data_IF_332110925044
#
_entry.id   IF_332110925044
#
_cell.length_a   1.000
_cell.length_b   1.000
_cell.length_c   1.000
_cell.angle_alpha   90.00
_cell.angle_beta   90.00
_cell.angle_gamma   90.00
#
_symmetry.space_group_name_H-M   'P 1'
#
loop_
_entity.id
_entity.type
_entity.pdbx_description
1 polymer ?
#
# COMPACT_ATOMS: atom_id res chain seq x y z
N UNK A 1 -11.46 -12.04 -0.08
CA UNK A 1 -12.92 -13.08 0.36
C UNK A 1 -12.66 -11.95 1.41
N UNK A 2 -12.06 -12.25 2.85
CA UNK A 2 -12.26 -11.83 4.03
C UNK A 2 -12.41 -10.12 4.20
N UNK A 3 -12.33 -9.70 3.45
CA UNK A 3 -11.74 -7.96 3.42
C UNK A 3 -13.39 -7.29 2.83
N UNK A 4 -13.57 -8.09 1.46
CA UNK A 4 -14.97 -7.89 1.34
C UNK A 4 -16.22 -8.38 2.35
N UNK A 5 -15.90 -9.55 3.33
CA UNK A 5 -17.02 -9.83 4.17
C UNK A 5 -17.07 -8.33 5.43
N UNK A 6 -15.78 -8.47 5.62
CA UNK A 6 -15.66 -7.54 6.69
C UNK A 6 -16.17 -5.90 6.73
N UNK A 7 -15.88 -5.84 5.20
CA UNK A 7 -16.23 -4.22 4.87
C UNK A 7 -17.74 -4.19 4.73
N UNK A 8 -18.46 -4.91 3.85
CA UNK A 8 -19.27 -5.36 3.72
C UNK A 8 -20.60 -5.15 4.83
N UNK A 9 -20.32 -5.53 6.06
CA UNK A 9 -20.75 -6.04 7.13
C UNK A 9 -20.40 -4.68 8.37
N UNK A 10 -19.58 -3.64 8.16
CA UNK A 10 -19.29 -3.39 9.20
C UNK A 10 -18.17 -1.81 8.84
N UNK A 11 -18.51 -1.72 7.61
CA UNK A 11 -17.64 -0.55 7.86
C UNK A 11 -18.66 0.14 6.65
N UNK A 12 -19.45 1.40 7.01
CA UNK A 12 -20.39 2.75 6.82
C UNK A 12 -19.68 3.66 6.38
N UNK A 13 -19.80 3.92 5.06
CA UNK A 13 -19.47 5.36 4.63
C UNK A 13 -20.33 6.57 4.49
N UNK A 14 -19.59 7.53 5.28
CA UNK A 14 -20.35 8.91 4.93
C UNK A 14 -20.81 8.93 3.99
N UNK A 15 -21.92 10.00 3.74
CA UNK A 15 -22.30 10.69 2.57
C UNK A 15 -20.88 11.36 1.30
N UNK A 16 -20.49 11.89 2.02
CA UNK A 16 -19.36 12.38 0.89
C UNK A 16 -18.60 11.50 0.66
N UNK A 17 -18.45 10.51 1.58
CA UNK A 17 -17.80 9.00 0.68
C UNK A 17 -18.49 8.37 -0.32
N UNK A 18 -19.88 8.52 -0.39
CA UNK A 18 -20.81 7.47 -1.41
C UNK A 18 -20.59 8.30 -2.69
N UNK A 19 -20.80 9.49 -3.08
CA UNK A 19 -20.59 10.11 -4.24
C UNK A 19 -19.19 10.37 -4.67
N UNK A 20 -18.51 10.36 -3.84
CA UNK A 20 -16.55 10.08 -4.88
C UNK A 20 -15.39 9.12 -3.01
N UNK A 21 -15.48 7.89 -3.89
CA UNK A 21 -14.42 7.25 -3.02
C UNK A 21 -13.69 5.98 -3.86
N UNK A 22 -12.36 6.49 -4.06
CA UNK A 22 -11.32 5.72 -4.87
C UNK A 22 -11.13 5.14 -3.67
N UNK A 23 -10.22 3.87 -4.08
CA UNK A 23 -9.19 2.91 -3.26
C UNK A 23 -8.33 2.85 -4.08
N UNK A 24 -7.05 3.20 -2.86
CA UNK A 24 -6.12 3.38 -3.02
C UNK A 24 -5.26 1.67 -2.66
N UNK A 25 -4.24 1.69 -3.54
CA UNK A 25 -3.25 0.28 -3.21
C UNK A 25 -2.09 0.96 -3.26
N UNK A 26 -1.39 0.99 -1.84
CA UNK A 26 0.26 0.80 -2.12
C UNK A 26 0.41 -0.22 -1.56
N UNK A 27 2.13 -0.56 -2.44
CA UNK A 27 2.79 -1.72 -2.88
C UNK A 27 4.27 -1.84 -2.79
N UNK A 28 4.94 -2.67 -3.11
CA UNK A 28 6.30 -3.15 -3.01
C UNK A 28 6.57 -3.87 -4.10
N UNK A 29 5.50 -4.94 -4.29
CA UNK A 29 6.18 -5.77 -5.17
C UNK A 29 4.38 -6.28 -6.40
N UNK A 30 4.72 -6.35 -7.24
CA UNK A 30 3.59 -6.94 -8.38
C UNK A 30 3.84 -8.26 -8.96
N UNK A 31 2.69 -9.18 -8.74
CA UNK A 31 2.70 -10.46 -9.18
C UNK A 31 2.14 -10.42 -10.49
N UNK A 32 2.05 -11.59 -11.20
CA UNK A 32 1.29 -11.75 -12.41
C UNK A 32 -0.50 -11.48 -12.21
N UNK A 33 -0.97 -10.88 -12.95
CA UNK A 33 -2.25 -10.47 -12.50
C UNK A 33 -2.77 -10.81 -13.73
N UNK A 34 -2.35 -10.78 -14.99
CA UNK A 34 -3.24 -11.14 -16.46
C UNK A 34 -3.03 -10.23 -17.31
N UNK A 35 -3.15 -10.59 -18.91
CA UNK A 35 -3.01 -10.06 -19.78
C UNK A 35 -4.64 -8.47 -19.70
N UNK A 36 -5.61 -8.21 -19.06
CA UNK A 36 -6.78 -7.85 -18.95
C UNK A 36 -7.02 -7.12 -17.82
N UNK A 37 -7.12 -5.94 -17.10
CA UNK A 37 -7.69 -5.47 -16.07
C UNK A 37 -8.65 -6.70 -14.81
N UNK A 38 -9.46 -7.50 -15.81
CA UNK A 38 -10.61 -8.14 -15.07
C UNK A 38 -9.99 -8.77 -13.25
N UNK A 39 -9.23 -8.88 -13.26
CA UNK A 39 -8.82 -9.28 -11.92
C UNK A 39 -8.74 -7.97 -10.90
N UNK A 40 -8.24 -6.99 -11.15
CA UNK A 40 -8.10 -6.09 -10.35
C UNK A 40 -9.27 -5.26 -10.46
N UNK A 41 -10.56 -4.83 -11.53
CA UNK A 41 -11.80 -4.67 -11.57
C UNK A 41 -13.10 -5.38 -11.14
N UNK A 42 -12.77 -6.64 -11.31
CA UNK A 42 -13.60 -8.16 -11.03
C UNK A 42 -13.86 -8.47 -9.93
N UNK A 43 -12.56 -8.27 -9.50
CA UNK A 43 -12.43 -9.48 -7.91
C UNK A 43 -11.63 -8.69 -6.97
N UNK A 44 -10.40 -7.96 -7.19
CA UNK A 44 -9.76 -6.95 -6.11
C UNK A 44 -11.06 -5.79 -5.77
N UNK A 45 -10.84 -4.98 -6.42
CA UNK A 45 -11.69 -3.89 -6.39
C UNK A 45 -13.53 -4.05 -5.90
N UNK A 46 -13.81 -5.17 -6.58
CA UNK A 46 -15.22 -5.24 -5.90
C UNK A 46 -15.07 -5.87 -4.14
N UNK A 47 -13.71 -6.57 -3.72
CA UNK A 47 -13.68 -6.96 -2.79
C UNK A 47 -13.62 -5.89 -1.81
N UNK A 48 -12.67 -4.48 -2.16
CA UNK A 48 -12.12 -3.53 -1.44
C UNK A 48 -13.38 -2.59 -1.34
N UNK A 49 -13.77 -2.18 -2.21
CA UNK A 49 -15.00 -1.20 -2.30
C UNK A 49 -16.23 -1.62 -1.05
N UNK A 50 -16.41 -3.13 -1.02
CA UNK A 50 -17.44 -3.78 -0.34
C UNK A 50 -18.49 -2.96 1.02
N UNK A 51 -19.29 -2.46 0.75
CA UNK A 51 -20.34 -1.79 1.90
C UNK A 51 -21.49 -2.23 2.04
N UNK A 52 -21.64 -2.06 3.34
CA UNK A 52 -23.25 -2.44 3.69
C UNK A 52 -24.21 -1.52 2.92
N UNK A 53 -24.23 -0.26 2.50
CA UNK A 53 -24.56 0.97 1.91
C UNK A 53 -25.11 0.27 0.46
N UNK A 54 -26.13 0.89 0.27
CA UNK A 54 -26.78 0.92 -1.07
C UNK A 54 -27.45 1.88 -1.24
N UNK A 55 -27.04 2.94 -3.25
CA UNK A 55 -25.72 1.74 -3.62
C UNK A 55 -24.97 1.97 -3.61
N UNK A 56 -24.19 0.93 -4.21
CA UNK A 56 -22.78 0.51 -4.01
C UNK A 56 -22.01 1.84 -4.58
N UNK A 57 -20.57 2.57 -4.11
CA UNK A 57 -20.72 4.01 -4.54
C UNK A 57 -19.49 3.79 -6.14
N UNK A 58 -19.82 4.76 -6.86
CA UNK A 58 -18.80 4.54 -7.91
C UNK A 58 -17.20 4.47 -7.33
N UNK A 59 -16.45 3.76 -7.60
CA UNK A 59 -15.01 3.48 -7.00
C UNK A 59 -14.24 3.32 -8.28
N UNK A 60 -13.04 3.99 -7.74
CA UNK A 60 -11.53 3.58 -8.82
C UNK A 60 -10.58 3.04 -8.57
N UNK A 61 -10.06 2.24 -9.06
CA UNK A 61 -8.76 2.13 -8.14
C UNK A 61 -7.05 2.55 -8.18
N UNK A 62 -6.92 3.45 -7.47
CA UNK A 62 -5.35 4.22 -7.59
C UNK A 62 -4.37 3.39 -7.25
N UNK A 63 -3.54 2.99 -8.08
CA UNK A 63 -2.16 2.49 -7.26
C UNK A 63 -0.88 3.37 -7.52
N UNK A 64 -0.21 3.54 -5.54
CA UNK A 64 0.73 3.81 -5.75
C UNK A 64 2.24 2.94 -5.42
N UNK A 65 3.42 3.16 -6.32
CA UNK A 65 4.05 2.49 -6.32
C UNK A 65 5.67 3.44 -6.96
N UNK A 66 6.88 3.32 -6.40
CA UNK A 66 7.74 4.02 -7.16
C UNK A 66 7.60 3.80 -8.49
N UNK A 67 8.27 4.94 -9.11
CA UNK A 67 9.02 5.27 -10.45
C UNK A 67 10.55 4.64 -10.64
N UNK A 68 10.90 4.37 -12.03
CA UNK A 68 12.44 4.13 -11.63
C UNK A 68 13.14 5.56 -11.10
N UNK A 69 13.05 6.74 -11.42
CA UNK A 69 13.87 8.21 -11.29
C UNK A 69 13.39 8.26 -9.54
N UNK A 70 12.52 7.60 -9.28
CA UNK A 70 12.07 7.45 -7.45
C UNK A 70 13.05 6.93 -6.86
N UNK A 71 13.42 5.69 -7.66
CA UNK A 71 14.29 4.88 -6.84
C UNK A 71 15.73 5.07 -7.03
N UNK A 72 15.75 6.08 -8.34
CA UNK A 72 17.30 6.33 -8.88
C UNK A 72 17.59 6.98 -7.75
N UNK A 73 16.94 8.37 -7.36
CA UNK A 73 17.10 9.60 -6.13
C UNK A 73 16.81 8.95 -4.78
N UNK A 74 16.20 7.95 -4.56
CA UNK A 74 16.43 7.59 -3.40
C UNK A 74 17.83 7.31 -2.23
N UNK A 75 17.63 7.12 -0.91
CA UNK A 75 18.69 7.31 -0.49
C UNK A 75 19.73 6.35 -0.41
N UNK A 76 19.27 4.99 -0.90
CA UNK A 76 19.93 3.77 -1.13
C UNK A 76 20.11 3.80 -2.57
N UNK A 77 19.69 4.91 -3.65
CA UNK A 77 20.14 4.72 -5.06
C UNK A 77 19.00 3.42 -5.01
N UNK A 78 19.74 3.06 -6.52
CA UNK A 78 19.18 1.59 -7.06
C UNK A 78 18.93 0.33 -6.33
N UNK A 79 19.84 0.28 -5.32
CA UNK A 79 19.93 -0.59 -4.39
C UNK A 79 18.85 -0.71 -3.50
N UNK A 80 17.78 0.33 -3.32
CA UNK A 80 16.72 0.39 -2.80
C UNK A 80 15.46 -0.85 -3.38
N UNK A 81 16.28 -0.90 -4.70
CA UNK A 81 15.17 -1.64 -5.78
C UNK A 81 15.19 -2.97 -5.76
N UNK A 82 16.37 -3.74 -4.98
CA UNK A 82 16.56 -4.78 -4.47
C UNK A 82 15.57 -5.40 -3.73
N UNK A 83 14.56 -4.21 -3.16
CA UNK A 83 13.65 -4.65 -2.13
C UNK A 83 12.35 -4.29 -2.97
N UNK A 84 12.19 -4.26 -3.88
CA UNK A 84 10.96 -3.54 -4.71
C UNK A 84 10.80 -4.71 -6.15
N UNK A 85 10.38 -5.96 -5.99
CA UNK A 85 10.39 -6.72 -6.80
C UNK A 85 8.85 -6.25 -8.07
N UNK A 86 9.40 -6.14 -9.31
CA UNK A 86 8.67 -6.39 -10.16
C UNK A 86 9.25 -6.35 -11.58
N UNK A 87 9.25 -7.68 -12.11
CA UNK A 87 9.75 -7.93 -13.66
C UNK A 87 8.73 -7.03 -14.52
N UNK A 88 10.20 -7.11 -16.18
CA UNK A 88 9.50 -6.30 -16.84
C UNK A 88 9.00 -7.00 -17.82
N UNK A 89 8.91 -8.48 -17.22
CA UNK A 89 8.02 -9.16 -18.30
C UNK A 89 6.18 -9.14 -17.65
N UNK A 90 6.10 -8.85 -16.41
CA UNK A 90 4.79 -8.28 -15.38
C UNK A 90 4.45 -7.13 -16.64
N UNK A 91 5.47 -6.21 -16.35
CA UNK A 91 5.11 -4.80 -16.56
C UNK A 91 4.61 -4.94 -17.92
N UNK A 92 5.39 -5.36 -19.34
CA UNK A 92 4.77 -5.25 -20.17
C UNK A 92 3.43 -5.88 -20.42
N UNK A 93 3.13 -7.00 -19.65
CA UNK A 93 1.50 -7.71 -20.10
C UNK A 93 0.81 -6.72 -18.80
N UNK A 94 0.92 -6.10 -18.38
CA UNK A 94 0.29 -4.73 -17.52
C UNK A 94 -0.22 -3.76 -17.93
N UNK A 95 0.92 -2.89 -18.15
CA UNK A 95 1.24 -1.87 -19.13
C UNK A 95 -0.30 -1.35 -19.49
N UNK A 96 -0.65 -1.28 -20.53
CA UNK A 96 -1.88 -1.53 -21.19
C UNK A 96 -3.19 -0.79 -20.90
N UNK A 97 -3.61 -1.03 -19.38
CA UNK A 97 -4.70 -1.23 -18.26
C UNK A 97 -4.34 -0.60 -17.31
N UNK A 98 -2.81 -1.04 -16.68
CA UNK A 98 -2.42 -0.52 -15.58
C UNK A 98 -2.10 1.05 -15.27
N UNK A 99 -1.36 1.57 -17.01
CA UNK A 99 -1.12 2.82 -16.62
C UNK A 99 -1.19 4.06 -16.07
N UNK A 100 -3.04 3.88 -16.54
CA UNK A 100 -3.75 5.32 -15.97
C UNK A 100 -4.05 4.88 -14.48
N UNK A 101 -3.73 4.08 -13.93
CA UNK A 101 -3.87 3.69 -12.86
C UNK A 101 -2.86 4.16 -11.48
N UNK A 102 -1.75 4.53 -11.98
CA UNK A 102 -0.41 4.30 -11.45
C UNK A 102 -0.32 5.78 -10.78
N UNK A 103 0.19 5.99 -9.67
CA UNK A 103 0.65 7.15 -9.05
C UNK A 103 2.01 7.12 -8.43
N UNK A 104 2.42 8.34 -8.06
CA UNK A 104 4.12 7.98 -7.83
C UNK A 104 4.09 8.32 -6.36
N UNK A 105 5.65 7.63 -5.90
CA UNK A 105 6.30 7.65 -4.51
C UNK A 105 6.03 8.88 -4.14
N UNK A 106 5.03 10.09 -3.39
CA UNK A 106 5.25 11.33 -3.02
C UNK A 106 4.99 10.89 -1.20
N UNK A 107 5.94 11.82 -0.78
CA UNK A 107 6.10 11.66 0.79
C UNK A 107 6.47 12.49 1.54
N UNK A 108 6.58 13.99 1.11
CA UNK A 108 7.71 14.99 1.38
C UNK A 108 6.70 15.39 2.63
N UNK A 109 5.66 15.80 2.61
CA UNK A 109 4.73 16.22 3.94
C UNK A 109 4.91 15.11 5.04
N UNK A 110 5.85 13.88 5.21
CA UNK A 110 5.63 12.60 5.80
C UNK A 110 7.58 12.50 6.12
N UNK A 111 8.08 13.30 5.29
CA UNK A 111 9.40 13.78 5.65
C UNK A 111 10.36 12.09 4.95
N UNK A 112 9.53 11.46 3.74
CA UNK A 112 10.54 10.07 3.37
C UNK A 112 9.92 9.81 1.77
N UNK A 113 10.06 11.54 1.52
CA UNK A 113 10.06 11.05 0.09
C UNK A 113 11.31 10.15 -0.88
N UNK A 114 12.87 9.85 0.12
CA UNK A 114 13.62 9.43 -0.50
C UNK A 114 13.54 8.03 0.50
N UNK A 115 12.74 7.77 1.14
CA UNK A 115 13.08 6.72 1.58
C UNK A 115 11.98 5.56 0.57
N UNK A 116 12.57 4.31 0.10
CA UNK A 116 11.70 3.40 -1.00
C UNK A 116 10.74 3.16 -0.11
N UNK A 117 9.30 2.70 -0.53
CA UNK A 117 8.11 1.67 0.36
C UNK A 117 8.69 0.80 -0.02
N UNK A 118 8.74 -0.16 1.62
CA UNK A 118 8.36 -1.91 1.91
C UNK A 118 7.44 -2.06 2.54
N UNK A 119 6.90 -0.70 2.75
CA UNK A 119 5.34 -0.90 3.60
C UNK A 119 3.90 -1.60 2.42
N UNK A 120 3.04 -2.18 2.48
CA UNK A 120 1.69 -2.07 2.19
C UNK A 120 0.64 -1.47 2.47
N UNK A 121 -0.14 -0.64 2.21
CA UNK A 121 -1.34 0.18 2.63
C UNK A 121 -2.24 0.09 1.95
N UNK A 122 -3.72 -0.08 2.00
CA UNK A 122 -4.21 0.12 1.18
C UNK A 122 -5.57 0.53 1.61
N UNK A 123 -6.40 1.76 1.45
CA UNK A 123 -7.15 2.49 1.88
C UNK A 123 -8.35 3.33 1.11
N UNK A 124 -9.63 3.37 1.84
CA UNK A 124 -10.78 3.89 0.83
C UNK A 124 -10.05 5.97 0.53
N UNK A 125 -10.46 6.52 0.05
CA UNK A 125 -10.37 8.13 -0.06
C UNK A 125 -11.37 8.70 0.29
N UNK A 126 -11.49 9.84 0.79
CA UNK A 126 -12.67 11.37 1.40
C UNK A 126 -12.78 10.49 2.70
N UNK A 127 -12.12 11.19 3.98
CA UNK A 127 -11.87 10.79 4.86
C UNK A 127 -11.88 9.49 5.57
N UNK A 128 -11.12 8.66 4.77
CA UNK A 128 -10.47 7.26 5.04
C UNK A 128 -11.48 6.49 5.55
N UNK A 129 -12.14 5.74 5.39
CA UNK A 129 -13.62 4.96 5.56
C UNK A 129 -12.48 3.57 5.98
N UNK A 130 -12.26 3.39 5.49
CA UNK A 130 -11.19 2.59 6.68
C UNK A 130 -9.70 2.33 5.78
N UNK A 131 -8.72 2.12 6.96
CA UNK A 131 -7.53 1.68 6.09
C UNK A 131 -6.78 0.42 6.72
N UNK A 132 -5.79 -0.03 5.83
CA UNK A 132 -5.43 -1.79 6.15
C UNK A 132 -3.71 -1.96 5.85
N UNK A 133 -3.12 -2.04 6.95
CA UNK A 133 -1.68 -2.23 6.85
C UNK A 133 -1.36 -3.59 6.33
N UNK A 134 -0.35 -3.96 5.67
CA UNK A 134 -0.65 -5.63 5.71
C UNK A 134 0.89 -5.74 4.96
N UNK A 135 1.34 -7.16 4.85
CA UNK A 135 2.20 -7.89 4.06
C UNK A 135 2.26 -8.12 2.96
N UNK A 136 0.68 -8.30 2.52
CA UNK A 136 0.05 -8.47 1.13
C UNK A 136 0.37 -7.88 -0.19
N UNK A 137 1.22 -7.66 -1.19
CA UNK A 137 1.46 -6.67 -2.04
C UNK A 137 0.81 -7.16 -3.27
N UNK A 138 0.46 -6.66 -4.54
CA UNK A 138 -0.40 -6.80 -5.14
C UNK A 138 -0.19 -7.70 -6.51
N UNK A 139 -0.85 -9.09 -5.79
CA UNK A 139 -0.56 -9.98 -6.41
C UNK A 139 -1.81 -11.33 -6.05
N UNK A 140 -1.85 -12.26 -7.11
CA UNK A 140 -3.12 -13.32 -6.64
C UNK A 140 -2.67 -14.18 -5.78
N UNK A 141 -1.59 -14.20 -5.56
CA UNK A 141 -0.65 -15.36 -4.66
C UNK A 141 -1.30 -14.79 -3.09
N UNK A 142 -1.20 -13.37 -2.81
CA UNK A 142 -1.18 -12.68 -1.78
C UNK A 142 -3.08 -12.96 -1.31
N UNK A 143 -3.63 -12.00 -2.58
CA UNK A 143 -4.95 -11.95 -2.06
C UNK A 143 -5.83 -12.76 -2.59
N UNK A 144 -5.56 -13.64 -3.30
CA UNK A 144 -6.30 -15.26 -3.51
C UNK A 144 -6.88 -14.61 -5.21
N UNK A 145 -7.23 -15.89 -5.82
CA UNK A 145 -7.97 -15.77 -6.96
C UNK A 145 -9.28 -16.41 -6.86
N UNK A 146 -10.34 -16.30 -7.79
CA UNK A 146 -11.46 -16.95 -7.68
C UNK A 146 -10.91 -18.13 -9.41
N UNK A 147 -11.31 -19.83 -9.07
CA UNK A 147 -11.05 -20.62 -9.52
C UNK A 147 -12.56 -21.70 -9.43
N UNK A 148 -12.42 -22.65 -10.13
CA UNK A 148 -13.74 -23.54 -10.46
C UNK A 148 -14.97 -22.50 -10.85
N UNK A 149 -14.83 -21.69 -11.68
CA UNK A 149 -16.16 -20.79 -12.07
C UNK A 149 -16.74 -19.98 -10.95
N UNK A 150 -15.90 -19.79 -10.02
CA UNK A 150 -16.02 -18.72 -8.49
C UNK A 150 -16.12 -19.50 -7.40
N UNK A 151 -16.72 -20.80 -7.76
CA UNK A 151 -16.34 -21.22 -6.35
C UNK A 151 -15.81 -22.00 -5.24
N UNK A 152 -14.00 -21.53 -5.40
CA UNK A 152 -13.13 -21.64 -4.56
C UNK A 152 -12.36 -20.15 -5.49
N UNK A 153 -11.78 -20.20 -3.64
CA UNK A 153 -10.99 -18.89 -3.39
C UNK A 153 -9.47 -19.61 -3.38
N UNK A 154 -8.55 -19.48 -4.44
CA UNK A 154 -7.29 -19.93 -4.03
C UNK A 154 -6.35 -19.00 -3.99
N UNK A 155 -5.08 -19.35 -2.24
CA UNK A 155 -4.50 -18.04 -2.31
C UNK A 155 -3.18 -18.81 -1.89
N UNK A 156 -1.59 -18.22 -1.93
CA UNK A 156 -0.76 -19.21 -2.14
C UNK A 156 0.35 -18.86 -1.80
N UNK A 157 0.21 -17.76 -0.37
CA UNK A 157 0.84 -17.12 0.13
C UNK A 157 0.72 -16.83 1.81
N UNK A 158 1.38 -17.07 2.45
CA UNK A 158 0.17 -16.64 4.33
C UNK A 158 1.01 -14.91 4.58
N UNK A 159 -0.08 -14.31 4.46
CA UNK A 159 -0.41 -13.04 4.33
C UNK A 159 -1.57 -12.38 5.75
N UNK A 160 -0.38 -11.52 6.69
CA UNK A 160 -1.29 -10.56 7.63
C UNK A 160 -1.32 -9.49 7.59
N UNK A 161 -2.87 -8.78 8.23
CA UNK A 161 -2.42 -6.92 7.96
C UNK A 161 -3.73 -6.98 9.11
N UNK A 162 -3.71 -5.43 9.41
CA UNK A 162 -4.49 -4.95 10.66
C UNK A 162 -5.23 -4.00 9.96
N UNK A 163 -6.44 -4.18 9.70
CA UNK A 163 -7.84 -3.30 9.25
C UNK A 163 -8.47 -2.12 10.18
N UNK A 164 -8.34 -1.05 10.32
CA UNK A 164 -8.37 -0.18 11.10
C UNK A 164 -9.93 0.56 10.43
N UNK A 165 -11.19 0.64 10.79
CA UNK A 165 -12.01 2.05 10.60
C UNK A 165 -12.84 2.14 11.40
N UNK A 166 -13.43 3.15 11.34
CA UNK A 166 -14.58 4.13 12.33
C UNK A 166 -14.92 3.11 13.50
N UNK A 167 -15.86 2.34 13.34
CA UNK A 167 -16.64 1.71 13.74
C UNK A 167 -15.96 0.65 15.09
N UNK A 168 -14.96 0.59 14.93
CA UNK A 168 -13.68 -0.05 15.91
C UNK A 168 -13.96 1.04 17.21
N UNK A 169 -13.70 2.37 17.72
CA UNK A 169 -13.63 2.75 17.86
C UNK A 169 -14.99 3.51 18.71
N UNK A 170 -16.12 3.25 18.14
CA UNK A 170 -17.32 3.54 18.68
C UNK A 170 -18.06 3.28 19.77
N UNK A 171 -17.68 4.09 20.75
CA UNK A 171 -18.21 3.93 21.87
C UNK A 171 -19.95 4.13 22.91
N UNK A 172 -20.26 4.85 21.97
CA UNK A 172 -22.17 4.86 22.28
C UNK A 172 -22.46 6.07 20.81
N UNK A 173 -23.92 5.48 20.47
CA UNK A 173 -24.50 6.06 19.45
C UNK A 173 -24.70 7.89 19.11
N UNK A 174 -24.30 8.53 19.99
CA UNK A 174 -23.90 9.44 20.56
C UNK A 174 -22.60 10.32 19.72
N UNK A 175 -21.57 9.59 19.46
CA UNK A 175 -20.26 9.73 18.90
C UNK A 175 -20.02 9.55 18.04
N UNK A 176 -19.87 10.69 16.70
CA UNK A 176 -19.19 10.57 15.93
C UNK A 176 -17.97 10.11 15.07
N UNK A 177 -17.07 8.88 15.05
CA UNK A 177 -15.98 8.28 14.93
C UNK A 177 -15.77 8.84 13.27
N UNK A 178 -14.62 9.42 13.38
CA UNK A 178 -14.04 9.48 11.73
C UNK A 178 -12.52 9.22 11.89
N UNK A 179 -11.80 8.57 11.02
CA UNK A 179 -10.62 8.18 10.53
C UNK A 179 -10.20 9.41 9.61
N UNK A 180 -8.61 10.15 9.73
CA UNK A 180 -8.07 11.01 9.40
C UNK A 180 -6.64 10.83 8.83
N UNK A 181 -6.52 11.36 7.92
CA UNK A 181 -5.02 11.62 7.35
C UNK A 181 -4.50 12.46 8.11
N UNK A 182 -3.55 11.97 8.92
CA UNK A 182 -2.57 13.29 9.34
C UNK A 182 -0.37 13.53 9.35
N UNK A 183 -0.88 14.02 8.47
CA UNK A 183 0.36 14.74 8.38
C UNK A 183 1.44 15.20 9.31
N UNK A 184 2.76 15.55 9.13
CA UNK A 184 3.75 16.35 9.58
C UNK A 184 3.38 17.44 10.43
N UNK A 185 2.54 18.20 9.92
CA UNK A 185 2.06 19.33 9.77
C UNK A 185 0.61 19.77 10.54
N UNK A 186 -0.08 18.67 11.15
CA UNK A 186 -1.11 18.23 11.42
C UNK A 186 -1.25 17.76 12.60
N UNK A 187 0.09 16.94 12.98
CA UNK A 187 0.44 16.31 14.20
C UNK A 187 1.18 16.51 15.46
N UNK A 188 0.77 17.04 16.69
CA UNK A 188 -0.51 16.62 16.90
C UNK A 188 -1.81 17.66 17.66
N UNK A 189 -2.94 18.02 16.67
CA UNK A 189 -3.17 18.85 16.88
C UNK A 189 -4.68 18.63 16.91
N UNK A 190 -4.57 16.93 16.46
CA UNK A 190 -5.87 15.86 16.62
C UNK A 190 -6.17 15.31 18.01
N UNK A 191 -7.16 16.36 19.03
CA UNK A 191 -7.57 15.72 19.99
C UNK A 191 -7.88 14.28 19.90
N UNK A 192 -7.61 13.48 20.79
CA UNK A 192 -8.40 12.34 20.75
C UNK A 192 -9.57 11.88 21.82
N UNK A 193 -9.71 12.99 22.55
CA UNK A 193 -10.91 13.40 23.49
C UNK A 193 -12.24 13.64 22.32
N UNK A 194 -12.92 13.15 22.40
CA UNK A 194 -14.52 13.18 21.72
C UNK A 194 -14.78 14.74 22.31
N UNK A 195 -15.11 15.72 21.01
CA UNK A 195 -15.43 17.41 21.38
C UNK A 195 -16.94 17.33 20.66
N UNK A 196 -17.74 18.77 21.30
CA UNK A 196 -19.12 18.68 20.78
C UNK A 196 -18.96 19.05 19.48
N UNK A 197 -20.05 18.77 18.63
CA UNK A 197 -20.09 19.51 17.45
C UNK A 197 -20.98 20.44 17.01
N UNK A 198 -20.55 21.71 16.86
CA UNK A 198 -21.07 23.03 16.84
C UNK A 198 -21.96 22.47 15.52
N UNK A 199 -23.84 23.14 15.32
CA UNK A 199 -24.47 23.44 16.47
C UNK A 199 -25.49 22.52 17.05
N UNK A 200 -24.56 21.00 17.23
CA UNK A 200 -25.43 20.32 17.63
C UNK A 200 -24.92 19.34 19.10
N UNK A 201 -24.85 20.24 20.67
CA UNK A 201 -24.17 20.07 21.08
C UNK A 201 -24.17 18.55 21.87
N UNK A 202 -25.04 17.90 21.51
CA UNK A 202 -25.64 16.48 21.96
C UNK A 202 -24.59 15.60 21.15
N UNK A 203 -24.04 15.71 20.40
CA UNK A 203 -23.53 14.73 19.40
C UNK A 203 -21.64 15.54 19.71
N UNK A 204 -20.77 14.34 19.60
CA UNK A 204 -19.69 14.29 19.82
C UNK A 204 -18.73 13.97 18.74
N UNK A 205 -17.73 14.46 18.25
CA UNK A 205 -17.22 13.72 17.30
C UNK A 205 -15.44 13.37 17.76
N UNK A 206 -15.07 12.08 17.21
CA UNK A 206 -13.90 11.65 17.73
C UNK A 206 -13.27 11.27 16.13
N UNK A 207 -12.23 12.24 16.47
CA UNK A 207 -11.33 12.13 15.22
C UNK A 207 -9.97 11.22 15.65
N UNK A 208 -10.10 9.93 15.10
CA UNK A 208 -8.88 8.83 15.26
C UNK A 208 -8.27 9.41 13.98
N UNK A 209 -6.43 9.77 14.14
CA UNK A 209 -5.61 10.00 13.59
C UNK A 209 -5.19 8.44 12.77
N UNK A 210 -5.09 8.32 11.62
CA UNK A 210 -4.48 7.57 10.67
C UNK A 210 -3.33 8.20 9.81
N UNK A 211 -2.04 8.05 9.45
CA UNK A 211 -0.86 8.30 9.01
C UNK A 211 -0.21 7.86 8.07
N UNK A 212 -1.13 8.26 6.07
CA UNK A 212 -0.40 7.37 5.71
C UNK A 212 1.38 7.64 5.64
N UNK A 213 1.89 7.23 4.55
CA UNK A 213 3.14 6.98 4.10
C UNK A 213 3.60 7.74 3.14
N UNK A 214 2.58 8.30 2.42
CA UNK A 214 2.84 9.29 0.97
C UNK A 214 1.67 10.40 1.57
N UNK A 215 1.67 11.56 0.49
CA UNK A 215 0.87 12.29 0.50
C UNK A 215 -0.36 12.20 -0.66
N UNK A 216 -1.39 12.81 -0.06
CA UNK A 216 -2.54 13.34 -0.44
C UNK A 216 -2.76 14.63 -0.90
N UNK A 217 -3.38 14.73 -2.18
CA UNK A 217 -3.87 13.94 -3.28
C UNK A 217 -2.75 13.22 -3.78
N UNK A 218 -3.27 12.08 -4.04
CA UNK A 218 -2.09 11.56 -5.50
C UNK A 218 -1.17 12.34 -6.63
N UNK A 219 -0.29 12.08 -6.86
CA UNK A 219 0.36 12.73 -7.73
C UNK A 219 0.53 11.32 -8.85
N UNK A 220 -0.59 11.34 -10.38
CA UNK A 220 -0.47 10.65 -10.84
C UNK A 220 1.08 10.19 -11.99
N UNK A 221 1.04 9.07 -12.76
CA UNK A 221 2.42 8.95 -13.50
C UNK A 221 2.22 10.19 -14.67
N UNK A 222 3.45 10.99 -14.97
CA UNK A 222 3.26 11.06 -16.09
C UNK A 222 3.62 10.33 -17.22
N UNK A 223 3.75 11.67 -18.60
CA UNK A 223 3.50 10.59 -19.86
C UNK A 223 4.96 9.38 -20.10
N UNK A 224 6.36 10.10 -19.56
CA UNK A 224 7.52 9.89 -19.12
C UNK A 224 8.01 9.10 -18.36
N UNK A 225 6.92 8.81 -17.56
CA UNK A 225 7.28 8.25 -16.36
C UNK A 225 6.63 6.12 -16.68
N UNK A 226 7.83 5.93 -15.96
CA UNK A 226 8.50 3.84 -15.94
C UNK A 226 8.10 4.02 -14.56
N UNK A 227 7.40 2.95 -14.10
CA UNK A 227 7.57 1.77 -12.58
C UNK A 227 8.96 1.37 -12.92
N UNK A 228 9.66 1.64 -11.44
CA UNK A 228 10.73 0.96 -11.21
C UNK A 228 10.73 -1.12 -11.76
N UNK A 229 11.39 -1.33 -12.83
CA UNK A 229 11.81 -2.64 -12.61
C UNK A 229 13.26 -3.14 -12.57
N UNK A 230 13.07 -4.57 -11.70
CA UNK A 230 14.17 -4.53 -11.55
C UNK A 230 15.44 -5.42 -12.17
N UNK A 231 14.62 -5.67 -13.20
CA UNK A 231 15.40 -6.58 -14.43
C UNK A 231 15.68 -5.93 -15.32
N UNK A 232 15.58 -4.83 -15.32
CA UNK A 232 16.15 -3.74 -16.36
C UNK A 232 17.39 -2.95 -15.92
N UNK A 233 18.43 -2.80 -16.98
CA UNK A 233 19.23 -1.97 -17.19
C UNK A 233 19.41 -0.71 -17.22
N UNK A 234 19.59 0.48 -16.11
CA UNK A 234 19.51 1.77 -16.07
C UNK A 234 21.13 2.39 -16.05
N UNK A 235 21.26 3.13 -17.41
CA UNK A 235 22.53 3.24 -16.90
C UNK A 235 23.05 4.86 -16.80
N UNK A 236 21.91 5.51 -16.11
CA UNK A 236 22.33 6.64 -15.07
C UNK A 236 22.66 6.34 -14.19
N UNK A 237 23.39 7.63 -13.46
CA UNK A 237 23.88 7.09 -12.61
C UNK A 237 23.14 7.84 -11.20
N UNK A 238 22.49 6.91 -10.60
CA UNK A 238 22.12 7.47 -9.11
C UNK A 238 22.58 8.50 -7.85
N UNK A 239 22.12 8.81 -6.78
CA UNK A 239 22.14 9.35 -5.71
C UNK A 239 23.13 9.08 -5.09
N UNK A 240 24.15 7.98 -5.43
CA UNK A 240 25.30 7.34 -5.06
C UNK A 240 26.43 7.51 -6.43
N UNK A 241 25.93 7.63 -7.21
CA UNK A 241 26.94 7.87 -8.43
C UNK A 241 26.90 6.16 -9.09
N UNK A 242 26.39 4.93 -8.82
CA UNK A 242 26.08 3.88 -9.31
C UNK A 242 25.15 3.53 -10.05
N UNK A 243 25.67 2.77 -11.30
CA UNK A 243 24.33 2.68 -12.14
C UNK A 243 23.52 1.15 -11.73
N UNK A 244 22.87 0.88 -12.54
CA UNK A 244 22.25 -0.89 -12.34
C UNK A 244 22.09 -1.26 -13.82
N UNK A 245 22.59 -2.43 -13.75
CA UNK A 245 22.73 -3.18 -15.12
C UNK A 245 22.06 -4.56 -14.25
N UNK A 246 21.07 -5.43 -15.17
CA UNK A 246 20.86 -6.98 -14.46
C UNK A 246 21.76 -7.39 -14.66
N UNK A 247 22.18 -8.05 -13.29
CA UNK A 247 22.72 -9.15 -12.82
C UNK A 247 22.11 -10.65 -13.67
N UNK A 248 23.27 -10.51 -14.80
CA UNK A 248 23.17 -11.67 -15.70
C UNK A 248 22.92 -12.82 -15.16
N UNK A 249 21.89 -13.29 -15.05
CA UNK A 249 22.09 -14.85 -14.73
C UNK A 249 23.01 -15.79 -14.76
N UNK A 250 24.10 -15.72 -13.78
CA UNK A 250 24.20 -17.17 -13.29
C UNK A 250 23.68 -18.00 -13.30
N UNK A 251 23.35 -19.02 -13.75
CA UNK A 251 22.31 -20.20 -13.72
C UNK A 251 21.36 -20.34 -12.44
N UNK A 252 20.15 -20.84 -12.63
CA UNK A 252 19.44 -20.90 -11.70
C UNK A 252 19.21 -22.33 -10.54
N UNK A 253 20.58 -22.41 -9.84
CA UNK A 253 20.73 -23.09 -8.68
C UNK A 253 21.22 -22.09 -7.59
N UNK A 254 20.43 -22.28 -6.82
CA UNK A 254 20.84 -21.56 -5.14
C UNK A 254 20.35 -20.22 -5.09
N UNK A 255 19.04 -20.67 -4.73
CA UNK A 255 18.87 -19.42 -3.36
C UNK A 255 20.00 -19.20 -2.12
N UNK A 256 21.02 -18.61 -2.61
CA UNK A 256 21.80 -18.91 -1.13
C UNK A 256 21.41 -17.77 -0.24
N UNK A 257 20.82 -18.36 0.67
CA UNK A 257 20.70 -17.42 2.05
C UNK A 257 22.01 -17.13 1.92
N UNK A 258 21.82 -15.58 2.01
CA UNK A 258 22.97 -14.78 3.04
C UNK A 258 23.19 -14.90 4.26
N UNK A 259 24.48 -15.59 4.28
CA UNK A 259 25.42 -15.76 5.41
C UNK A 259 25.00 -14.17 6.76
N UNK A 260 24.53 -14.85 8.31
CA UNK A 260 24.84 -13.92 8.93
C UNK A 260 25.85 -13.33 9.03
N UNK A 261 26.55 -12.08 8.26
CA UNK A 261 27.75 -11.13 8.96
C UNK A 261 27.14 -9.97 10.10
N UNK A 262 27.15 -10.81 11.18
CA UNK A 262 27.36 -10.08 12.38
C UNK A 262 27.66 -11.03 13.54
N UNK A 263 28.75 -11.69 13.71
CA UNK A 263 29.47 -12.93 14.61
C UNK A 263 29.70 -11.49 16.22
N UNK A 264 29.34 -11.36 17.03
CA UNK A 264 29.39 -10.76 18.34
C UNK A 264 30.89 -12.10 18.63
N UNK A 265 32.05 -11.41 18.57
CA UNK A 265 32.67 -11.84 19.60
C UNK A 265 32.55 -12.38 21.12
N UNK A 266 32.03 -13.25 21.80
CA UNK A 266 31.78 -12.87 23.21
C UNK A 266 33.61 -13.50 23.18
N UNK A 267 34.18 -12.30 24.15
CA UNK A 267 35.32 -12.50 24.84
C UNK A 267 35.07 -13.53 26.16
N UNK A 268 36.22 -14.91 25.71
CA UNK A 268 36.54 -15.52 27.31
C UNK A 268 37.26 -14.79 28.24
N UNK A 269 36.11 -14.72 29.39
CA UNK A 269 36.74 -14.50 30.54
C UNK A 269 37.45 -15.42 31.27
N UNK A 270 38.66 -15.85 30.67
CA UNK A 270 39.94 -16.06 31.88
C UNK A 270 39.47 -15.99 33.59
N UNK A 271 39.32 -16.75 33.98
CA UNK A 271 39.40 -17.00 35.62
C UNK A 271 40.77 -17.13 35.72
N UNK A 272 41.45 -16.33 36.81
CA UNK A 272 42.55 -16.47 37.61
C UNK A 272 42.39 -16.02 38.95
N UNK A 273 42.70 -16.39 39.68
CA UNK A 273 42.87 -16.25 41.27
C UNK A 273 41.37 -15.51 42.25
#
# INVERSE_FOLDING_TARGET
MRMRRVLGSRVHLSESCVTSSDVVAQFSSVGSLGPTNAYLNNELLVSLSATPTSPSPRTSLKLVFPTAAEVRGSYEGYAAGDSIPHSEANWVKHKSYMRSMMHKWVATQQGRERAMPHIKVHHATGDMSWFLVTSANLSKAAWGSLEKKGDQLMIRSYELGVLVFPALFQTSPSVNVTLRNVTNALSPRVSTVPRPITPAPSSLRLVVPGRLPYDLPLTPYAVDDEPWVWDKDYPQPDALGRKWTQRRSVTPHSFMMMPPSFGFRESEYTSCN
#
